data_IF_634348290088
#
_entry.id   IF_634348290088
#
_cell.length_a   1.000
_cell.length_b   1.000
_cell.length_c   1.000
_cell.angle_alpha   90.00
_cell.angle_beta   90.00
_cell.angle_gamma   90.00
#
_symmetry.space_group_name_H-M   'P 1'
#
loop_
_entity.id
_entity.type
_entity.pdbx_description
1 polymer ?
#
# COMPACT_ATOMS: atom_id res chain seq x y z
N UNK A 1 -12.28 0.88 -5.09
CA UNK A 1 -10.83 0.31 -4.87
C UNK A 1 -10.93 -1.38 -4.63
N UNK A 2 -10.17 -1.93 -5.19
CA UNK A 2 -9.82 -3.52 -5.00
C UNK A 2 -8.68 -3.80 -3.84
N UNK A 3 -8.87 -4.57 -2.57
CA UNK A 3 -8.17 -5.08 -1.69
C UNK A 3 -6.60 -5.41 -2.23
N UNK A 4 -5.68 -5.01 -1.67
CA UNK A 4 -4.29 -5.82 -2.42
C UNK A 4 -4.30 -6.77 -1.18
N UNK A 5 -4.20 -8.12 -2.15
CA UNK A 5 -3.74 -9.58 -1.54
C UNK A 5 -2.40 -9.60 -2.22
N UNK A 6 -1.63 -9.84 -0.84
CA UNK A 6 -0.31 -9.85 -0.42
C UNK A 6 -0.09 -11.71 -0.56
N UNK A 7 1.07 -12.01 -1.30
CA UNK A 7 0.97 -13.09 -1.78
C UNK A 7 1.88 -13.89 -0.92
N UNK A 8 2.55 -13.40 0.12
CA UNK A 8 3.32 -13.68 1.39
C UNK A 8 2.33 -13.36 3.02
N UNK A 9 1.42 -13.66 2.27
CA UNK A 9 0.33 -13.84 3.74
C UNK A 9 0.53 -14.79 4.36
N UNK A 10 0.37 -14.89 5.62
CA UNK A 10 0.35 -16.44 6.30
C UNK A 10 -0.32 -17.14 5.77
N UNK A 11 -0.57 -18.90 5.18
CA UNK A 11 -1.30 -19.41 5.35
C UNK A 11 -2.44 -19.48 6.57
N UNK A 12 -4.01 -19.42 6.21
CA UNK A 12 -4.19 -19.85 7.36
C UNK A 12 -4.44 -20.64 8.31
N UNK A 13 -3.80 -20.55 9.93
CA UNK A 13 -3.21 -21.66 10.18
C UNK A 13 -4.40 -23.21 10.48
N UNK A 14 -4.16 -24.34 10.32
CA UNK A 14 -4.50 -25.48 10.51
C UNK A 14 -5.44 -25.45 11.98
N UNK A 15 -6.84 -26.18 11.82
CA UNK A 15 -8.02 -26.07 13.51
C UNK A 15 -7.11 -26.58 14.16
N UNK A 16 -6.69 -25.26 15.61
CA UNK A 16 -5.64 -25.88 16.64
C UNK A 16 -6.65 -27.03 17.58
N UNK A 17 -6.93 -28.20 17.84
CA UNK A 17 -7.05 -29.07 18.79
C UNK A 17 -6.39 -28.79 20.12
N UNK A 18 -6.05 -27.28 20.02
CA UNK A 18 -5.28 -26.68 21.70
C UNK A 18 -6.23 -25.64 21.99
N UNK A 19 -6.35 -25.65 23.14
CA UNK A 19 -7.69 -24.90 23.65
C UNK A 19 -7.46 -23.29 24.39
N UNK A 20 -6.54 -22.40 23.92
CA UNK A 20 -5.53 -21.36 23.99
C UNK A 20 -5.41 -20.68 22.81
N UNK A 21 -5.43 -19.27 23.02
CA UNK A 21 -5.15 -18.75 21.99
C UNK A 21 -4.38 -18.49 21.52
N UNK A 22 -2.82 -18.70 22.21
CA UNK A 22 -1.32 -18.31 21.68
C UNK A 22 -0.63 -19.86 21.87
N UNK A 23 0.37 -19.79 20.93
CA UNK A 23 0.52 -21.07 20.57
C UNK A 23 2.41 -20.76 21.25
N UNK A 24 3.17 -21.57 22.31
CA UNK A 24 4.56 -21.53 22.90
C UNK A 24 5.56 -21.25 21.77
N UNK A 25 5.24 -21.79 20.67
CA UNK A 25 6.17 -21.42 19.25
C UNK A 25 6.49 -20.03 18.83
N UNK A 26 5.26 -19.41 18.99
CA UNK A 26 5.69 -17.80 18.56
C UNK A 26 6.57 -17.13 20.09
N UNK A 27 6.78 -17.75 21.09
CA UNK A 27 7.75 -16.87 22.01
C UNK A 27 9.02 -17.90 22.12
N UNK A 28 9.34 -18.94 21.45
CA UNK A 28 10.48 -19.30 21.41
C UNK A 28 11.34 -18.63 20.89
N UNK A 29 12.96 -18.17 21.24
CA UNK A 29 13.51 -17.00 21.19
C UNK A 29 14.57 -17.89 20.70
N UNK A 30 14.73 -18.84 20.10
CA UNK A 30 15.77 -19.60 19.65
C UNK A 30 16.17 -20.21 17.97
N UNK A 31 15.10 -19.27 17.71
CA UNK A 31 15.44 -19.34 15.76
C UNK A 31 15.74 -18.14 15.14
N UNK A 32 16.27 -18.11 13.88
CA UNK A 32 16.96 -17.01 13.25
C UNK A 32 16.44 -15.40 13.08
N UNK A 33 15.23 -14.83 14.39
CA UNK A 33 14.93 -13.99 14.30
C UNK A 33 15.82 -12.67 13.69
N UNK A 34 16.79 -12.71 14.04
CA UNK A 34 17.96 -11.74 13.82
C UNK A 34 18.01 -10.98 12.56
N UNK A 35 17.62 -11.95 11.42
CA UNK A 35 17.28 -12.14 10.45
C UNK A 35 16.20 -11.42 9.72
N UNK A 36 15.42 -11.51 10.78
CA UNK A 36 13.82 -11.40 9.96
C UNK A 36 13.74 -9.79 10.57
N UNK A 37 13.91 -9.18 11.28
CA UNK A 37 13.85 -7.64 11.38
C UNK A 37 13.81 -7.03 10.42
N UNK A 38 14.46 -7.10 9.36
CA UNK A 38 14.64 -6.31 8.23
C UNK A 38 13.01 -6.51 6.97
N UNK A 39 12.98 -7.77 7.11
CA UNK A 39 11.74 -8.71 6.20
C UNK A 39 10.90 -8.04 6.97
N UNK A 40 10.64 -8.15 8.54
CA UNK A 40 9.36 -7.35 9.02
C UNK A 40 9.38 -5.86 8.93
N UNK A 41 10.49 -5.28 9.12
CA UNK A 41 10.11 -3.48 8.70
C UNK A 41 9.80 -3.51 7.22
N UNK A 42 10.14 -4.34 6.12
CA UNK A 42 9.84 -4.18 4.68
C UNK A 42 8.31 -4.09 4.78
N UNK A 43 8.03 -5.11 4.91
CA UNK A 43 6.35 -5.66 5.08
C UNK A 43 5.44 -4.62 5.63
N UNK A 44 6.09 -3.92 6.78
CA UNK A 44 5.14 -3.23 7.28
C UNK A 44 4.95 -1.62 6.64
N UNK A 45 5.99 -1.61 6.39
CA UNK A 45 6.45 0.11 5.39
C UNK A 45 6.16 -0.36 4.06
N UNK A 46 5.31 -1.30 3.70
CA UNK A 46 4.79 -1.31 2.29
C UNK A 46 3.19 -1.26 2.57
N UNK A 47 2.54 -2.05 3.71
CA UNK A 47 1.62 -1.91 4.08
C UNK A 47 1.05 -0.03 4.49
N UNK A 48 2.29 0.45 5.15
CA UNK A 48 2.15 1.70 5.16
C UNK A 48 1.79 2.38 4.18
N UNK A 49 2.67 2.48 3.01
CA UNK A 49 2.75 2.73 2.08
C UNK A 49 1.63 2.74 0.94
N UNK A 50 0.83 1.43 0.96
CA UNK A 50 -0.47 1.03 0.44
C UNK A 50 -1.23 1.55 1.16
N UNK A 51 -1.47 2.14 2.18
CA UNK A 51 -2.76 2.27 3.21
C UNK A 51 -2.65 3.98 2.64
N UNK A 52 -1.72 4.63 2.76
CA UNK A 52 -1.00 6.33 2.74
C UNK A 52 -1.93 6.45 1.03
N UNK A 53 -1.75 5.52 0.02
CA UNK A 53 -2.00 5.83 -1.09
C UNK A 53 -3.80 5.27 -1.52
N UNK A 54 -4.08 4.36 -0.75
CA UNK A 54 -5.39 4.60 -0.85
C UNK A 54 -6.31 5.42 0.09
N UNK A 55 -5.74 6.09 1.22
CA UNK A 55 -6.48 6.93 2.22
C UNK A 55 -6.53 8.07 1.31
N UNK A 56 -5.31 8.44 0.45
CA UNK A 56 -5.25 9.68 -0.32
C UNK A 56 -6.02 9.77 -1.85
N UNK A 57 -6.44 8.56 -2.61
CA UNK A 57 -6.95 8.82 -3.08
C UNK A 57 -8.42 8.65 -2.98
N UNK A 58 -8.91 7.87 -2.00
CA UNK A 58 -10.48 7.28 -1.45
C UNK A 58 -10.75 8.83 -0.93
N UNK A 59 -9.88 9.71 0.22
CA UNK A 59 -10.42 11.19 -0.07
C UNK A 59 -10.39 12.24 -1.02
N UNK A 60 -9.40 12.05 -1.85
CA UNK A 60 -9.68 12.39 -3.24
C UNK A 60 -10.86 12.40 -4.38
N UNK A 61 -11.30 11.30 -4.16
CA UNK A 61 -12.45 10.54 -5.19
C UNK A 61 -13.60 11.33 -4.37
N UNK A 62 -13.54 11.71 -2.86
CA UNK A 62 -15.04 11.58 -1.92
C UNK A 62 -15.25 13.04 -2.39
N UNK A 63 -13.96 14.11 -2.19
CA UNK A 63 -14.06 15.24 -2.51
C UNK A 63 -14.65 15.72 -4.06
N UNK A 64 -14.15 15.19 -4.75
CA UNK A 64 -14.51 14.98 -6.35
C UNK A 64 -16.44 14.91 -6.47
N UNK A 65 -16.22 13.58 -5.95
CA UNK A 65 -18.06 13.42 -5.83
C UNK A 65 -18.73 14.49 -5.45
N UNK A 66 -18.51 14.86 -4.08
CA UNK A 66 -18.93 16.14 -3.28
C UNK A 66 -19.45 17.33 -4.45
N UNK A 67 -17.97 17.80 -4.46
CA UNK A 67 -18.14 19.11 -5.44
C UNK A 67 -18.53 19.02 -6.94
N UNK A 68 -18.42 17.47 -7.64
CA UNK A 68 -19.04 17.47 -8.65
C UNK A 68 -20.88 17.64 -8.82
N UNK A 69 -21.28 16.85 -7.68
CA UNK A 69 -23.23 17.10 -6.86
C UNK A 69 -23.10 18.29 -7.01
N UNK A 70 -22.23 18.87 -6.17
CA UNK A 70 -22.61 20.83 -5.74
C UNK A 70 -22.71 21.69 -7.00
N UNK A 71 -22.05 21.42 -8.16
CA UNK A 71 -21.88 21.81 -9.20
C UNK A 71 -23.41 21.97 -10.05
N UNK A 72 -23.49 20.29 -10.14
CA UNK A 72 -24.92 20.25 -10.71
C UNK A 72 -26.30 19.97 -10.16
N UNK A 73 -26.23 20.56 -8.48
CA UNK A 73 -27.17 20.58 -8.04
C UNK A 73 -27.23 21.96 -7.83
N UNK A 74 -26.53 23.70 -8.50
CA UNK A 74 -26.66 24.60 -8.39
C UNK A 74 -27.28 25.06 -9.82
N UNK A 75 -27.64 24.02 -10.48
CA UNK A 75 -28.09 24.21 -12.13
C UNK A 75 -29.23 24.44 -11.73
N UNK A 76 -30.23 25.39 -12.60
CA UNK A 76 -31.31 25.08 -12.87
C UNK A 76 -32.15 24.06 -13.35
N UNK A 77 -33.47 23.64 -13.04
CA UNK A 77 -34.22 23.06 -13.26
C UNK A 77 -34.40 22.69 -14.61
N UNK A 78 -34.76 23.95 -15.01
CA UNK A 78 -34.23 24.27 -16.90
C UNK A 78 -32.98 24.09 -17.55
N UNK A 79 -32.24 23.72 -17.20
CA UNK A 79 -30.60 23.23 -17.63
C UNK A 79 -31.07 22.44 -18.64
N UNK A 80 -30.60 22.62 -19.96
CA UNK A 80 -30.21 21.61 -21.09
C UNK A 80 -29.58 20.74 -20.81
N UNK A 81 -29.68 19.34 -21.52
CA UNK A 81 -28.16 18.90 -21.57
C UNK A 81 -26.49 19.39 -22.14
N UNK A 82 -26.77 20.30 -23.04
CA UNK A 82 -25.69 20.73 -23.60
C UNK A 82 -25.07 21.93 -22.34
N UNK A 83 -26.10 22.71 -21.42
CA UNK A 83 -25.38 23.43 -20.61
C UNK A 83 -24.65 22.49 -19.45
N UNK A 84 -25.25 21.39 -19.17
CA UNK A 84 -25.04 20.30 -18.14
C UNK A 84 -23.20 20.08 -18.36
N UNK A 85 -22.90 19.12 -19.45
CA UNK A 85 -21.99 19.09 -20.29
C UNK A 85 -21.17 20.17 -20.59
N UNK A 86 -21.69 21.40 -20.62
CA UNK A 86 -20.52 22.59 -20.81
C UNK A 86 -20.15 22.51 -19.57
N UNK A 87 -21.03 23.01 -17.97
CA UNK A 87 -20.75 22.88 -16.80
C UNK A 87 -19.45 21.88 -16.04
N UNK A 88 -20.12 20.91 -16.43
CA UNK A 88 -19.03 19.75 -16.07
C UNK A 88 -17.21 19.55 -16.62
N UNK A 89 -17.77 20.11 -18.08
CA UNK A 89 -16.15 20.54 -18.68
C UNK A 89 -15.19 21.14 -17.76
N UNK A 90 -16.15 22.64 -17.82
CA UNK A 90 -15.33 23.70 -16.66
C UNK A 90 -15.01 23.22 -14.92
N UNK A 91 -15.74 22.91 -14.57
CA UNK A 91 -15.84 21.87 -13.83
C UNK A 91 -14.19 21.05 -13.59
N UNK A 92 -14.07 20.23 -14.50
CA UNK A 92 -13.41 19.07 -14.42
C UNK A 92 -11.80 20.12 -14.64
N UNK A 93 -12.33 21.14 -15.68
CA UNK A 93 -11.01 21.65 -15.59
C UNK A 93 -10.47 22.63 -14.71
N UNK A 94 -10.97 23.08 -13.75
CA UNK A 94 -10.75 23.87 -12.32
C UNK A 94 -10.56 22.59 -11.02
N UNK A 95 -11.35 21.16 -10.86
CA UNK A 95 -10.96 20.62 -10.34
C UNK A 95 -9.34 20.52 -10.84
N UNK A 96 -8.88 19.69 -11.40
CA UNK A 96 -7.41 19.43 -12.09
C UNK A 96 -6.53 20.68 -11.43
N UNK A 97 -6.95 22.05 -11.94
CA UNK A 97 -6.13 23.20 -11.25
C UNK A 97 -6.15 23.29 -9.87
N UNK A 98 -7.12 22.88 -9.19
CA UNK A 98 -7.44 23.42 -7.85
C UNK A 98 -6.53 21.95 -7.10
N UNK A 99 -6.61 20.75 -7.64
CA UNK A 99 -6.04 19.37 -7.27
C UNK A 99 -4.46 19.16 -7.19
N UNK A 100 -4.32 20.02 -8.59
CA UNK A 100 -2.50 19.79 -8.64
C UNK A 100 -1.65 20.28 -7.51
N UNK A 101 -1.74 21.43 -7.06
CA UNK A 101 -0.58 21.36 -5.76
C UNK A 101 -0.68 20.11 -4.56
N UNK A 102 -1.83 20.04 -4.60
CA UNK A 102 -1.41 18.67 -2.92
C UNK A 102 -1.50 17.03 -4.06
N UNK A 103 -1.82 16.88 -5.21
CA UNK A 103 -1.21 15.72 -5.82
C UNK A 103 0.17 15.94 -6.34
N UNK A 104 0.90 16.83 -6.45
CA UNK A 104 2.53 17.47 -6.49
C UNK A 104 3.14 16.77 -5.34
N UNK A 105 2.56 17.14 -3.97
CA UNK A 105 2.52 17.11 -2.54
C UNK A 105 2.69 15.64 -2.42
N UNK A 106 1.79 15.08 -2.68
CA UNK A 106 1.55 13.57 -2.74
C UNK A 106 2.33 12.51 -3.54
N UNK A 107 2.76 12.99 -4.72
CA UNK A 107 3.72 12.64 -5.83
C UNK A 107 5.20 12.52 -5.20
N UNK A 108 5.56 13.83 -4.36
CA UNK A 108 6.59 13.81 -4.25
C UNK A 108 6.75 13.00 -3.00
N UNK A 109 5.73 12.66 -1.85
CA UNK A 109 5.97 11.91 -0.50
C UNK A 109 5.97 10.49 -1.54
N UNK A 110 4.94 9.92 -1.98
CA UNK A 110 5.07 8.49 -2.56
C UNK A 110 6.28 8.24 -3.01
N UNK A 111 6.88 8.85 -4.17
CA UNK A 111 8.17 8.80 -4.68
C UNK A 111 9.15 8.53 -3.62
N UNK A 112 9.25 9.66 -2.15
CA UNK A 112 10.03 9.51 -1.20
C UNK A 112 9.72 8.44 -0.72
N UNK A 113 8.58 7.63 -0.27
CA UNK A 113 8.17 6.41 0.45
C UNK A 113 8.88 5.22 -0.43
N UNK A 114 8.30 5.51 -1.41
CA UNK A 114 9.17 4.04 -2.29
C UNK A 114 10.30 3.88 -2.44
N UNK A 115 11.12 4.90 -2.30
CA UNK A 115 12.84 4.93 -2.67
C UNK A 115 12.86 3.90 -1.25
N UNK A 116 12.69 4.35 -0.64
CA UNK A 116 12.93 4.10 0.93
C UNK A 116 12.32 2.11 0.89
N UNK A 117 11.07 2.35 0.33
CA UNK A 117 10.79 0.28 0.35
C UNK A 117 11.68 0.05 -0.58
N UNK A 118 11.98 0.56 -1.38
CA UNK A 118 12.98 -0.49 -2.99
C UNK A 118 14.29 -0.61 -1.71
N UNK A 119 15.04 0.34 -1.40
CA UNK A 119 15.96 0.03 -0.65
C UNK A 119 15.93 -1.04 0.26
N UNK A 120 15.06 -0.99 1.27
CA UNK A 120 15.00 -1.93 2.56
C UNK A 120 14.44 -3.40 1.69
N UNK A 121 13.89 -3.39 0.26
CA UNK A 121 13.42 -4.78 -0.36
C UNK A 121 14.99 -5.18 -0.96
N UNK A 122 15.43 -3.96 -1.53
CA UNK A 122 16.68 -5.21 -1.56
C UNK A 122 17.70 -5.23 -0.70
N UNK A 123 18.13 -4.86 0.43
CA UNK A 123 18.73 -5.53 1.61
C UNK A 123 18.10 -6.52 1.55
N UNK A 124 16.49 -6.63 2.13
CA UNK A 124 15.95 -8.08 2.44
C UNK A 124 16.50 -9.55 1.25
N UNK A 125 16.18 -8.43 0.02
CA UNK A 125 16.61 -10.19 -1.17
C UNK A 125 17.82 -10.34 -1.07
N UNK A 126 18.74 -9.28 -0.96
CA UNK A 126 20.42 -9.45 -0.57
C UNK A 126 20.57 -10.39 0.23
N UNK A 127 20.40 -10.15 1.89
CA UNK A 127 20.13 -11.05 2.70
C UNK A 127 19.84 -12.87 2.65
N UNK A 128 18.61 -12.59 2.35
CA UNK A 128 18.25 -13.59 1.44
C UNK A 128 19.16 -14.70 0.60
N UNK A 129 19.08 -14.33 -0.50
CA UNK A 129 20.53 -14.74 -1.64
C UNK A 129 21.77 -14.85 -0.61
N UNK A 130 22.31 -14.34 -0.26
CA UNK A 130 23.51 -14.60 1.09
C UNK A 130 23.50 -15.74 1.80
N UNK A 131 22.22 -15.94 2.32
CA UNK A 131 22.09 -16.87 3.42
C UNK A 131 21.79 -18.14 2.54
N UNK A 132 20.92 -18.39 1.63
CA UNK A 132 20.77 -19.46 0.44
C UNK A 132 22.33 -19.92 0.20
N UNK A 133 23.01 -19.08 -0.28
CA UNK A 133 24.51 -19.18 -1.15
C UNK A 133 25.20 -19.92 0.38
N UNK A 134 25.11 -19.37 1.50
CA UNK A 134 26.01 -20.20 2.56
C UNK A 134 25.29 -21.29 2.98
N UNK A 135 24.27 -21.31 2.84
CA UNK A 135 23.56 -22.78 3.11
C UNK A 135 23.82 -23.68 2.18
N UNK A 136 24.08 -23.33 0.76
CA UNK A 136 24.50 -23.86 -0.44
C UNK A 136 25.93 -24.81 -0.20
N UNK A 137 26.94 -23.73 0.35
CA UNK A 137 28.41 -24.36 0.42
C UNK A 137 28.82 -24.43 1.58
N UNK A 138 28.01 -24.45 2.51
CA UNK A 138 28.49 -25.05 3.18
C UNK A 138 28.00 -26.97 3.70
N UNK A 139 26.69 -27.03 2.90
CA UNK A 139 26.44 -28.45 2.50
C UNK A 139 27.38 -29.50 1.65
N UNK A 140 28.15 -28.93 0.81
CA UNK A 140 29.17 -29.06 -0.14
C UNK A 140 30.41 -29.44 0.69
N UNK A 141 30.67 -28.79 2.29
CA UNK A 141 31.73 -29.28 2.84
C UNK A 141 31.93 -29.59 3.95
N UNK A 142 30.38 -30.83 4.13
CA UNK A 142 29.75 -31.66 4.58
C UNK A 142 29.60 -32.97 4.24
N UNK A 143 30.25 -33.22 2.95
CA UNK A 143 30.01 -34.60 2.30
C UNK A 143 31.58 -34.66 1.81
#
# INVERSE_FOLDING_TARGET
>A
MRPIIYSDAPAPAPPSLIRHPYSLTEFSSASPKQANDSALQFKLQRQQLDDFHQNFWFDSNTRFEAAKQAVLAGLPSSATAITKEQTLSEFYKQWYLQEAARTDKYTMEWRRRNLVLIQLGARVELKKFATHVYELLSFSKSN
#
